data_IF_654987096734
#
_entry.id   IF_654987096734
#
_cell.length_a   1.000
_cell.length_b   1.000
_cell.length_c   1.000
_cell.angle_alpha   90.00
_cell.angle_beta   90.00
_cell.angle_gamma   90.00
#
_symmetry.space_group_name_H-M   'P 1'
#
loop_
_entity.id
_entity.type
_entity.pdbx_description
1 polymer ?
#
# COMPACT_ATOMS: atom_id res chain seq x y z
N UNK A 1 -15.64 14.73 -31.33
CA UNK A 1 -14.42 15.18 -31.65
C UNK A 1 -13.72 14.54 -30.20
N UNK A 2 -13.11 13.90 -29.78
CA UNK A 2 -12.16 13.16 -29.04
C UNK A 2 -12.08 13.81 -28.01
N UNK A 3 -13.12 13.01 -26.85
CA UNK A 3 -12.90 13.83 -25.29
C UNK A 3 -11.56 13.04 -24.27
N UNK A 4 -11.26 12.97 -25.11
CA UNK A 4 -9.41 12.41 -24.07
C UNK A 4 -8.39 13.63 -24.16
N UNK A 5 -9.06 14.77 -24.46
CA UNK A 5 -8.27 15.89 -23.71
C UNK A 5 -8.75 16.48 -23.30
N UNK A 6 -9.09 16.34 -22.02
CA UNK A 6 -9.47 17.48 -20.79
C UNK A 6 -8.43 18.61 -20.73
N UNK A 7 -7.89 19.29 -21.80
CA UNK A 7 -7.30 20.57 -21.71
C UNK A 7 -7.67 21.71 -21.85
N UNK A 8 -7.31 22.64 -21.06
CA UNK A 8 -7.83 23.84 -21.42
C UNK A 8 -6.74 24.49 -21.80
N UNK A 9 -7.12 25.47 -22.55
CA UNK A 9 -6.62 26.40 -23.02
C UNK A 9 -7.02 28.23 -22.77
N UNK A 10 -6.15 28.86 -22.69
CA UNK A 10 -5.98 30.40 -22.38
C UNK A 10 -5.03 31.25 -23.22
N UNK A 11 -5.65 32.55 -23.25
CA UNK A 11 -4.91 33.32 -24.41
C UNK A 11 -5.01 34.99 -23.75
N UNK A 12 -4.05 35.81 -23.28
CA UNK A 12 -4.60 37.07 -22.62
C UNK A 12 -2.95 38.17 -22.79
N UNK A 13 -3.45 38.82 -22.59
CA UNK A 13 -2.35 39.84 -22.44
C UNK A 13 -2.26 40.42 -20.89
N UNK A 14 -0.77 39.98 -20.45
CA UNK A 14 -0.45 40.17 -18.96
C UNK A 14 -0.77 41.79 -18.59
N UNK A 15 -0.74 42.59 -19.24
CA UNK A 15 -0.95 44.12 -18.99
C UNK A 15 -2.49 44.32 -18.77
N UNK A 16 -3.10 43.87 -19.45
CA UNK A 16 -4.67 44.32 -19.39
C UNK A 16 -5.04 43.22 -18.83
N UNK A 17 -4.91 41.92 -18.77
CA UNK A 17 -5.39 40.90 -18.15
C UNK A 17 -6.95 40.19 -19.28
N UNK A 18 -6.91 41.44 -20.32
CA UNK A 18 -7.73 40.88 -22.02
C UNK A 18 -7.50 39.20 -22.37
N UNK A 19 -8.27 38.67 -22.97
CA UNK A 19 -7.99 37.87 -23.22
C UNK A 19 -9.10 36.67 -23.38
N UNK A 20 -8.99 35.80 -23.65
CA UNK A 20 -10.45 34.68 -23.65
C UNK A 20 -9.77 33.20 -23.24
N UNK A 21 -10.11 32.48 -22.93
CA UNK A 21 -9.96 31.08 -22.52
C UNK A 21 -11.50 30.16 -22.78
N UNK A 22 -11.20 28.26 -23.16
CA UNK A 22 -12.29 27.80 -23.44
C UNK A 22 -12.65 26.91 -22.26
N UNK A 23 -13.92 26.51 -22.85
CA UNK A 23 -14.31 26.41 -20.74
C UNK A 23 -13.91 25.22 -20.33
N UNK A 24 -12.82 24.48 -21.00
CA UNK A 24 -12.10 23.61 -20.06
C UNK A 24 -11.02 24.15 -19.32
N UNK A 25 -10.48 25.00 -19.58
CA UNK A 25 -9.88 26.01 -18.74
C UNK A 25 -10.29 26.36 -17.47
N UNK A 26 -11.64 27.03 -17.70
CA UNK A 26 -11.87 27.26 -16.33
C UNK A 26 -12.24 26.08 -15.48
N UNK A 27 -12.71 24.97 -15.87
CA UNK A 27 -13.13 23.84 -15.02
C UNK A 27 -11.88 23.07 -14.46
N UNK A 28 -10.59 23.16 -15.45
CA UNK A 28 -9.47 22.96 -14.77
C UNK A 28 -9.27 24.12 -13.31
N UNK A 29 -9.35 24.91 -14.07
CA UNK A 29 -8.92 26.29 -12.48
C UNK A 29 -9.97 26.18 -11.62
N UNK A 30 -11.08 25.32 -11.43
CA UNK A 30 -11.72 25.20 -10.17
C UNK A 30 -12.91 26.07 -10.77
N UNK A 31 -13.39 27.08 -11.50
CA UNK A 31 -13.79 28.05 -11.83
C UNK A 31 -15.09 27.86 -12.57
N UNK A 32 -16.09 28.74 -12.55
CA UNK A 32 -17.38 28.54 -13.12
C UNK A 32 -17.01 29.11 -14.72
N UNK A 33 -17.39 28.58 -15.33
CA UNK A 33 -17.32 28.88 -17.02
C UNK A 33 -17.98 29.90 -17.25
N UNK A 34 -18.84 30.52 -16.66
CA UNK A 34 -19.00 32.00 -16.76
C UNK A 34 -18.28 33.33 -16.58
N UNK A 35 -17.42 33.04 -15.39
CA UNK A 35 -16.18 33.66 -14.68
C UNK A 35 -15.52 34.45 -15.44
N UNK A 36 -15.46 36.27 -15.34
CA UNK A 36 -14.57 36.73 -16.95
C UNK A 36 -13.33 36.30 -16.47
N UNK A 37 -12.24 36.41 -17.20
CA UNK A 37 -10.86 35.56 -17.24
C UNK A 37 -10.30 36.67 -16.52
N UNK A 38 -10.34 37.42 -16.41
CA UNK A 38 -9.78 38.67 -15.44
C UNK A 38 -10.16 38.76 -13.89
N UNK A 39 -10.76 37.92 -13.56
CA UNK A 39 -11.51 38.08 -12.35
C UNK A 39 -10.34 36.59 -11.95
N UNK A 40 -9.95 35.65 -13.11
CA UNK A 40 -8.99 34.76 -12.58
C UNK A 40 -8.16 34.71 -12.59
N UNK A 41 -7.49 35.71 -13.89
CA UNK A 41 -5.75 35.66 -13.75
C UNK A 41 -5.35 36.80 -13.05
N UNK A 42 -4.30 36.28 -12.43
CA UNK A 42 -4.00 37.67 -11.66
C UNK A 42 -4.12 37.03 -10.10
N UNK A 43 -5.38 36.65 -10.27
CA UNK A 43 -5.89 36.28 -8.58
C UNK A 43 -5.81 34.86 -8.42
N UNK A 44 -6.42 33.54 -9.21
CA UNK A 44 -6.26 32.44 -8.65
C UNK A 44 -6.51 31.89 -7.39
N UNK A 45 -7.69 32.40 -6.95
CA UNK A 45 -8.27 32.24 -5.54
C UNK A 45 -8.27 30.80 -5.56
N UNK A 46 -8.69 30.10 -6.22
CA UNK A 46 -8.40 28.54 -6.25
C UNK A 46 -7.63 27.84 -6.27
N UNK A 47 -6.58 28.48 -6.62
CA UNK A 47 -5.01 27.83 -6.41
C UNK A 47 -4.47 27.41 -4.98
N UNK A 48 -4.28 26.74 -4.76
CA UNK A 48 -3.33 25.91 -3.09
C UNK A 48 -2.40 27.83 -2.81
N UNK A 49 -2.09 27.87 -2.00
CA UNK A 49 -1.44 29.00 -1.31
C UNK A 49 -0.05 29.33 -1.75
N UNK A 50 0.71 28.13 -1.64
CA UNK A 50 2.19 28.17 -2.19
C UNK A 50 2.00 28.12 -3.62
N UNK A 51 0.99 27.56 -4.49
CA UNK A 51 1.10 26.94 -5.81
C UNK A 51 0.74 28.75 -6.68
N UNK A 52 -0.02 29.46 -5.48
CA UNK A 52 -0.92 30.58 -6.05
C UNK A 52 0.63 31.71 -6.08
N UNK A 53 1.68 31.46 -4.96
CA UNK A 53 2.40 32.51 -5.45
C UNK A 53 3.51 32.29 -6.54
N UNK A 54 4.03 30.81 -6.44
CA UNK A 54 5.05 30.40 -7.89
C UNK A 54 4.10 31.32 -9.27
N UNK A 55 2.66 30.85 -9.28
CA UNK A 55 1.84 31.16 -10.51
C UNK A 55 2.46 33.03 -10.31
N UNK A 56 2.23 33.73 -10.04
CA UNK A 56 2.08 35.38 -9.56
C UNK A 56 3.48 35.50 -9.08
N UNK A 57 4.67 35.04 -8.79
CA UNK A 57 5.88 35.33 -9.20
C UNK A 57 6.41 35.16 -10.95
N UNK A 58 6.33 34.09 -11.38
CA UNK A 58 6.29 33.96 -12.69
C UNK A 58 5.81 34.81 -13.35
N UNK A 59 4.43 35.36 -13.14
CA UNK A 59 3.99 36.80 -14.29
C UNK A 59 4.35 38.18 -13.60
N UNK A 60 4.93 38.24 -12.34
CA UNK A 60 5.63 39.41 -12.20
C UNK A 60 7.31 39.83 -12.97
N UNK A 61 7.41 38.04 -13.17
CA UNK A 61 9.22 38.06 -13.88
C UNK A 61 8.73 38.21 -15.41
N UNK A 62 7.97 37.51 -15.92
CA UNK A 62 7.19 37.92 -17.15
C UNK A 62 7.30 39.14 -17.60
N UNK A 63 6.28 40.04 -16.59
CA UNK A 63 6.03 41.82 -17.24
C UNK A 63 7.21 42.00 -17.48
N UNK A 64 8.36 41.85 -16.28
CA UNK A 64 9.73 42.56 -17.26
C UNK A 64 10.65 41.99 -17.95
N UNK A 65 10.49 40.67 -18.46
CA UNK A 65 11.32 40.03 -19.21
C UNK A 65 12.09 39.12 -18.80
N UNK A 66 12.01 38.88 -17.36
CA UNK A 66 13.11 37.92 -17.08
C UNK A 66 12.35 36.52 -16.85
N UNK A 67 11.25 36.04 -17.11
CA UNK A 67 10.74 34.70 -17.32
C UNK A 67 9.93 34.82 -18.86
N UNK A 68 9.56 33.50 -19.66
CA UNK A 68 9.45 33.76 -20.88
C UNK A 68 8.57 32.15 -21.04
N UNK A 69 8.41 31.14 -19.71
CA UNK A 69 7.80 29.82 -20.15
C UNK A 69 7.60 29.91 -18.19
N UNK A 70 6.61 29.36 -18.07
CA UNK A 70 6.23 28.46 -16.67
C UNK A 70 5.54 27.18 -17.46
N UNK A 71 6.03 25.95 -16.00
CA UNK A 71 5.75 24.92 -16.02
C UNK A 71 5.08 24.22 -14.71
N UNK A 72 4.43 23.49 -14.42
CA UNK A 72 4.30 22.96 -12.62
C UNK A 72 3.06 22.29 -12.51
N UNK A 73 3.26 21.28 -11.57
CA UNK A 73 1.78 20.91 -11.12
C UNK A 73 1.15 21.55 -10.07
N UNK A 74 -0.16 21.97 -10.32
CA UNK A 74 -0.39 23.03 -9.31
C UNK A 74 -2.13 21.90 -8.77
N UNK A 75 -1.98 22.27 -7.34
CA UNK A 75 -3.51 22.18 -6.65
C UNK A 75 -4.31 23.38 -6.94
N UNK A 76 -5.76 22.61 -7.21
CA UNK A 76 -6.79 23.80 -7.33
C UNK A 76 -8.00 23.12 -6.90
N UNK A 77 -8.33 24.12 -5.91
CA UNK A 77 -9.39 23.24 -5.42
C UNK A 77 -11.01 22.97 -5.85
N UNK A 78 -11.69 22.11 -5.68
CA UNK A 78 -12.42 21.19 -6.32
C UNK A 78 -13.19 22.02 -6.83
N UNK A 79 -14.50 21.93 -7.82
CA UNK A 79 -15.44 22.61 -7.50
C UNK A 79 -16.64 22.22 -6.76
N UNK A 80 -17.07 23.00 -5.97
CA UNK A 80 -18.03 22.69 -5.15
C UNK A 80 -17.83 22.05 -3.35
N UNK A 81 -16.55 21.52 -3.52
CA UNK A 81 -15.87 20.87 -2.61
C UNK A 81 -14.67 21.19 -1.82
N UNK A 82 -14.84 22.51 -0.88
CA UNK A 82 -14.21 23.53 0.08
C UNK A 82 -12.92 22.39 0.71
N UNK A 83 -11.39 22.92 0.54
CA UNK A 83 -10.56 22.11 0.91
C UNK A 83 -10.10 20.66 0.24
N UNK A 84 -10.46 20.34 -0.70
CA UNK A 84 -10.16 19.18 -1.22
C UNK A 84 -9.61 20.01 -2.59
N UNK A 85 -8.49 18.88 -3.21
CA UNK A 85 -7.78 19.50 -4.09
C UNK A 85 -7.79 18.36 -5.25
N UNK A 86 -7.32 19.17 -6.74
CA UNK A 86 -7.11 18.30 -7.91
C UNK A 86 -5.43 19.04 -8.16
N UNK A 87 -5.40 17.97 -8.89
CA UNK A 87 -3.70 18.11 -9.46
C UNK A 87 -3.55 18.46 -10.94
N UNK A 88 -3.41 19.82 -11.16
CA UNK A 88 -3.56 20.36 -12.98
C UNK A 88 -2.41 20.90 -13.17
N UNK A 89 -1.75 20.09 -14.25
CA UNK A 89 -0.59 20.67 -14.75
C UNK A 89 -0.69 21.85 -15.22
N UNK A 90 0.39 22.75 -15.34
CA UNK A 90 -0.16 23.85 -15.82
C UNK A 90 1.31 24.11 -17.14
N UNK A 91 1.07 24.82 -18.24
CA UNK A 91 2.38 25.06 -19.24
C UNK A 91 1.75 26.71 -19.56
N UNK A 92 2.49 27.56 -19.53
CA UNK A 92 2.01 28.66 -19.68
C UNK A 92 3.27 29.49 -20.22
N UNK A 93 3.41 30.14 -21.78
CA UNK A 93 4.87 30.87 -22.72
C UNK A 93 4.31 32.02 -23.10
N UNK A 94 5.22 33.13 -22.84
CA UNK A 94 5.10 34.65 -23.54
C UNK A 94 5.16 34.31 -25.37
N UNK A 95 4.10 34.26 -26.08
CA UNK A 95 3.94 34.59 -27.31
C UNK A 95 4.14 35.97 -28.20
N UNK A 96 4.67 36.27 -26.68
CA UNK A 96 4.72 38.31 -27.10
C UNK A 96 4.91 39.33 -26.42
N UNK A 97 5.99 39.51 -26.75
CA UNK A 97 6.98 40.46 -25.57
C UNK A 97 6.94 42.21 -26.78
N UNK A 98 6.31 42.84 -26.03
CA UNK A 98 6.33 44.39 -26.85
C UNK A 98 6.00 44.84 -25.79
N UNK A 99 6.02 45.72 -24.45
CA UNK A 99 6.17 45.63 -23.67
C UNK A 99 5.62 47.53 -23.95
N UNK A 100 6.18 48.12 -24.60
CA UNK A 100 6.21 49.46 -25.33
C UNK A 100 4.88 49.60 -25.65
N UNK A 101 4.45 48.45 -26.33
CA UNK A 101 2.79 48.25 -27.17
C UNK A 101 1.89 48.12 -26.55
N UNK A 102 2.30 47.93 -25.07
CA UNK A 102 1.57 47.52 -24.01
C UNK A 102 0.67 45.82 -24.46
N UNK A 103 1.68 45.14 -25.10
CA UNK A 103 1.24 43.87 -25.44
C UNK A 103 2.56 43.24 -24.19
N UNK A 104 1.77 42.55 -24.32
CA UNK A 104 2.42 40.99 -23.62
C UNK A 104 1.66 39.77 -23.01
N UNK A 105 1.90 39.18 -24.60
CA UNK A 105 1.05 37.91 -25.15
C UNK A 105 1.23 36.84 -23.94
N UNK A 106 0.48 35.52 -23.25
CA UNK A 106 0.67 35.03 -22.74
C UNK A 106 -0.21 33.81 -23.39
N UNK A 107 0.34 32.42 -23.22
CA UNK A 107 -0.53 31.44 -24.40
C UNK A 107 -0.24 30.11 -23.42
N UNK A 108 -1.34 29.70 -22.79
CA UNK A 108 -1.98 28.91 -21.58
C UNK A 108 -2.24 27.67 -21.51
N UNK A 109 -1.78 26.45 -21.24
CA UNK A 109 -2.63 25.29 -21.41
C UNK A 109 -2.73 24.57 -19.80
N UNK A 110 -3.98 24.06 -19.45
CA UNK A 110 -3.77 23.30 -18.42
C UNK A 110 -4.46 22.22 -18.49
N UNK A 111 -4.02 20.54 -17.95
CA UNK A 111 -4.31 19.68 -17.92
C UNK A 111 -4.87 18.92 -16.40
N UNK A 112 -6.06 18.41 -16.30
CA UNK A 112 -6.32 17.95 -14.87
C UNK A 112 -5.25 16.25 -14.60
N UNK A 113 -4.86 16.21 -13.90
CA UNK A 113 -3.72 14.75 -13.70
C UNK A 113 -3.99 14.44 -12.77
N UNK A 114 -5.28 14.31 -11.78
CA UNK A 114 -5.59 13.91 -10.81
C UNK A 114 -6.11 12.60 -10.85
N UNK A 115 -6.46 12.03 -11.97
CA UNK A 115 -7.19 10.61 -12.26
C UNK A 115 -5.03 10.10 -12.65
N UNK A 116 -4.57 10.70 -13.31
CA UNK A 116 -3.09 10.24 -13.28
C UNK A 116 -2.21 9.66 -12.51
N UNK A 117 -2.23 10.77 -11.03
CA UNK A 117 -1.70 11.07 -9.17
C UNK A 117 -2.54 10.04 -9.01
N UNK A 118 -3.76 9.46 -8.52
CA UNK A 118 -4.80 8.51 -8.01
C UNK A 118 -4.21 7.15 -8.84
N UNK A 119 -4.29 7.17 -10.07
CA UNK A 119 -3.87 5.85 -10.28
C UNK A 119 -2.40 5.66 -10.25
N UNK A 120 -1.22 6.14 -10.65
CA UNK A 120 0.11 6.11 -9.66
C UNK A 120 0.27 6.22 -8.97
N UNK A 121 -0.26 6.92 -7.84
CA UNK A 121 0.12 6.08 -6.24
C UNK A 121 -1.12 4.58 -5.94
N UNK A 122 -2.02 4.54 -6.61
CA UNK A 122 -2.67 3.17 -6.05
C UNK A 122 -1.82 2.22 -6.89
N UNK A 123 -0.95 2.35 -8.10
CA UNK A 123 -0.18 1.57 -8.35
C UNK A 123 1.17 1.08 -7.57
N UNK A 124 1.81 2.04 -7.16
CA UNK A 124 3.00 1.65 -6.21
C UNK A 124 2.56 1.10 -4.98
N UNK A 125 1.55 1.35 -4.15
CA UNK A 125 0.82 0.72 -3.16
C UNK A 125 0.79 -0.67 -3.56
N UNK A 126 -0.07 -1.08 -4.63
CA UNK A 126 -0.23 -2.39 -4.95
C UNK A 126 0.96 -3.58 -5.59
N UNK A 127 2.19 -2.42 -5.79
CA UNK A 127 3.54 -3.17 -6.53
C UNK A 127 3.96 -3.23 -4.91
N UNK A 128 4.27 -2.52 -3.97
CA UNK A 128 5.39 -2.12 -2.84
C UNK A 128 4.09 -3.61 -1.77
N UNK A 129 2.49 -3.57 -1.95
CA UNK A 129 2.23 -4.89 -1.02
C UNK A 129 2.78 -6.13 -1.98
N UNK A 130 2.86 -6.43 -3.35
CA UNK A 130 2.79 -7.70 -4.14
C UNK A 130 4.60 -7.80 -3.71
N UNK A 131 5.50 -6.71 -3.69
CA UNK A 131 7.21 -7.00 -3.50
C UNK A 131 6.94 -7.46 -1.94
N UNK A 132 6.40 -6.78 -0.91
CA UNK A 132 6.63 -7.25 0.42
C UNK A 132 5.93 -8.95 0.68
N UNK A 133 4.63 -9.28 -0.21
CA UNK A 133 3.76 -10.35 -0.35
C UNK A 133 5.13 -11.38 -0.90
N UNK A 134 5.75 -11.29 -1.53
CA UNK A 134 7.03 -11.93 -2.35
C UNK A 134 7.79 -12.19 -1.38
N UNK A 135 8.66 -10.95 -0.66
CA UNK A 135 9.63 -11.43 -0.01
C UNK A 135 9.08 -12.56 1.55
N UNK A 136 8.08 -11.73 1.82
CA UNK A 136 7.67 -13.24 2.78
C UNK A 136 7.76 -14.26 2.68
N UNK A 137 7.14 -14.62 1.21
CA UNK A 137 6.56 -15.84 0.69
C UNK A 137 8.44 -16.44 1.13
N UNK A 138 9.08 -15.92 0.26
CA UNK A 138 10.72 -15.98 -0.35
C UNK A 138 11.27 -16.45 0.95
N UNK A 139 11.03 -15.16 1.95
CA UNK A 139 11.58 -15.96 3.58
C UNK A 139 11.07 -17.19 4.26
N UNK A 140 9.66 -17.33 3.90
CA UNK A 140 9.09 -18.25 4.71
C UNK A 140 9.47 -19.94 4.31
N UNK A 141 9.58 -20.17 2.47
CA UNK A 141 10.29 -20.68 1.92
C UNK A 141 12.01 -21.22 2.17
N UNK A 142 12.39 -20.30 2.42
CA UNK A 142 14.04 -20.48 2.88
C UNK A 142 13.92 -20.59 4.27
N UNK A 143 13.49 -20.19 5.41
CA UNK A 143 12.95 -20.65 6.46
C UNK A 143 12.80 -22.60 6.65
N UNK A 144 11.56 -22.61 6.05
CA UNK A 144 11.08 -23.91 5.84
C UNK A 144 12.27 -24.81 5.24
N UNK A 145 13.09 -24.71 4.08
CA UNK A 145 14.32 -25.20 3.86
C UNK A 145 15.23 -25.89 4.78
N UNK A 146 15.76 -24.64 5.67
CA UNK A 146 16.30 -25.00 6.62
C UNK A 146 15.88 -25.71 7.96
N UNK A 147 14.72 -25.10 8.42
CA UNK A 147 13.86 -26.21 9.58
C UNK A 147 14.11 -28.11 8.93
N UNK A 148 13.84 -28.44 7.79
CA UNK A 148 13.38 -29.70 7.35
C UNK A 148 14.54 -30.33 7.09
N UNK A 149 15.77 -29.08 6.60
CA UNK A 149 17.40 -29.90 6.57
C UNK A 149 17.86 -30.23 7.63
N UNK A 150 17.50 -29.78 8.87
CA UNK A 150 18.21 -29.96 10.29
C UNK A 150 17.70 -31.17 10.82
N UNK A 151 16.35 -31.76 10.67
CA UNK A 151 16.03 -33.43 11.60
C UNK A 151 16.39 -34.45 10.57
N UNK A 152 16.00 -33.91 8.84
CA UNK A 152 16.92 -34.97 7.96
C UNK A 152 18.26 -35.21 7.95
N UNK A 153 19.14 -33.86 8.47
CA UNK A 153 20.56 -34.63 8.56
C UNK A 153 20.90 -34.88 9.85
N UNK A 154 20.14 -35.21 11.15
CA UNK A 154 20.18 -35.71 12.39
C UNK A 154 19.75 -37.27 11.73
N UNK A 155 18.41 -37.51 11.26
CA UNK A 155 17.85 -38.70 10.97
C UNK A 155 18.91 -39.43 10.35
N UNK A 156 19.74 -38.61 8.66
CA UNK A 156 20.71 -39.62 8.23
C UNK A 156 22.26 -39.94 8.66
N UNK A 157 22.90 -39.07 9.57
CA UNK A 157 23.57 -38.90 10.42
C UNK A 157 23.72 -39.88 11.70
N UNK A 158 22.93 -40.12 12.42
CA UNK A 158 22.23 -40.76 13.50
C UNK A 158 22.36 -42.53 12.67
N UNK A 159 21.69 -42.46 11.84
CA UNK A 159 21.66 -43.91 11.25
C UNK A 159 22.65 -44.86 9.98
N UNK A 160 23.53 -43.64 9.72
CA UNK A 160 24.80 -44.04 9.32
C UNK A 160 25.99 -44.38 10.72
N UNK A 161 25.51 -44.06 11.81
CA UNK A 161 26.62 -43.97 13.36
C UNK A 161 25.76 -45.64 13.73
N UNK A 162 24.83 -45.94 13.66
CA UNK A 162 24.08 -47.25 13.62
C UNK A 162 24.62 -47.86 12.89
N UNK A 163 25.06 -48.12 11.43
CA UNK A 163 25.85 -49.45 11.02
C UNK A 163 27.46 -49.07 11.41
N UNK A 164 27.94 -48.18 12.09
CA UNK A 164 29.34 -48.45 12.84
C UNK A 164 29.33 -48.67 13.98
N UNK A 165 28.39 -48.68 15.14
CA UNK A 165 28.34 -49.11 16.31
C UNK A 165 28.56 -50.44 16.60
N UNK A 166 29.04 -51.04 17.58
CA UNK A 166 28.92 -52.33 17.96
C UNK A 166 27.91 -52.33 18.76
N UNK A 167 27.76 -51.27 20.17
CA UNK A 167 27.01 -51.14 21.20
C UNK A 167 25.69 -51.20 20.89
N UNK A 168 25.00 -51.85 21.90
CA UNK A 168 23.20 -51.91 21.90
C UNK A 168 22.82 -50.76 22.79
N UNK A 169 23.30 -50.21 23.40
CA UNK A 169 23.17 -49.24 24.36
C UNK A 169 23.00 -47.88 23.25
N UNK A 170 24.24 -47.61 22.94
CA UNK A 170 24.50 -46.20 21.40
C UNK A 170 23.46 -46.48 20.50
N UNK A 171 22.96 -48.23 19.94
CA UNK A 171 22.15 -48.23 18.99
C UNK A 171 20.91 -48.02 19.45
N UNK A 172 20.36 -48.12 20.38
CA UNK A 172 18.85 -47.42 21.35
C UNK A 172 19.10 -45.91 21.13
N UNK A 173 20.60 -45.33 21.94
CA UNK A 173 20.37 -43.77 21.72
C UNK A 173 20.17 -43.07 20.25
N UNK A 174 20.81 -43.71 19.34
CA UNK A 174 20.75 -43.30 18.05
C UNK A 174 19.11 -43.49 17.36
N UNK A 175 18.47 -44.72 17.43
CA UNK A 175 17.57 -45.00 17.46
C UNK A 175 16.40 -43.64 17.93
N UNK A 176 16.53 -43.39 19.04
CA UNK A 176 15.71 -42.60 19.80
C UNK A 176 15.72 -41.14 19.17
N UNK A 177 16.82 -40.74 18.94
CA UNK A 177 16.82 -39.51 17.73
C UNK A 177 16.64 -39.46 16.46
N UNK A 178 16.86 -40.70 15.99
CA UNK A 178 16.21 -40.71 15.07
C UNK A 178 14.49 -40.58 14.85
N UNK A 179 14.22 -41.53 15.56
CA UNK A 179 11.96 -41.50 15.72
C UNK A 179 11.55 -39.74 15.84
N UNK A 180 12.52 -39.45 17.49
CA UNK A 180 11.98 -38.40 17.06
C UNK A 180 12.43 -37.00 16.82
N UNK A 181 13.47 -36.70 15.71
CA UNK A 181 13.68 -36.25 14.25
C UNK A 181 12.67 -36.32 13.13
N UNK A 182 12.15 -37.78 13.32
CA UNK A 182 11.01 -38.14 12.18
C UNK A 182 9.57 -37.59 12.56
N UNK A 183 9.54 -37.80 13.77
CA UNK A 183 8.16 -37.31 14.30
C UNK A 183 8.24 -35.92 14.16
N UNK A 184 8.92 -34.73 14.59
CA UNK A 184 9.46 -33.65 14.31
C UNK A 184 8.98 -32.94 12.44
N UNK A 185 9.68 -33.76 12.09
CA UNK A 185 9.69 -34.07 10.41
C UNK A 185 8.52 -33.75 9.72
N UNK A 186 7.69 -34.63 10.48
CA UNK A 186 6.39 -34.92 9.73
C UNK A 186 4.93 -33.87 10.44
N UNK A 187 5.41 -33.46 11.56
CA UNK A 187 4.66 -32.39 12.20
C UNK A 187 4.87 -31.01 11.43
N UNK A 188 5.68 -30.93 11.20
CA UNK A 188 6.30 -29.48 9.99
C UNK A 188 5.98 -29.55 8.58
N UNK A 189 6.04 -30.93 8.23
CA UNK A 189 5.51 -31.22 6.77
C UNK A 189 3.76 -30.89 7.15
N UNK A 190 3.30 -31.33 8.08
CA UNK A 190 2.00 -30.96 8.16
C UNK A 190 1.35 -29.79 8.56
N UNK A 191 2.46 -29.01 9.38
CA UNK A 191 2.23 -27.84 9.27
C UNK A 191 1.88 -26.93 7.80
N UNK A 192 2.89 -27.30 6.71
CA UNK A 192 2.72 -26.22 5.67
C UNK A 192 1.91 -26.84 5.03
N UNK A 193 1.48 -27.97 5.01
CA UNK A 193 0.33 -28.61 3.96
C UNK A 193 -0.43 -27.77 4.92
N UNK A 194 -1.18 -27.73 6.01
CA UNK A 194 -2.73 -27.02 6.40
C UNK A 194 -2.40 -25.85 6.69
N UNK A 195 -1.57 -24.84 6.10
CA UNK A 195 -0.67 -23.45 5.80
C UNK A 195 -1.32 -23.04 4.46
N UNK A 196 -0.50 -24.56 3.70
CA UNK A 196 -1.24 -24.07 2.46
C UNK A 196 -2.34 -24.65 2.01
N UNK A 197 -3.02 -25.00 2.41
CA UNK A 197 -5.23 -25.10 2.37
C UNK A 197 -5.44 -24.14 2.85
N UNK A 198 -5.04 -23.44 4.30
CA UNK A 198 -5.53 -22.31 4.17
C UNK A 198 -5.37 -20.60 3.12
N UNK A 199 -4.19 -20.87 2.74
CA UNK A 199 -3.63 -19.79 1.47
C UNK A 199 -4.44 -20.17 0.40
N UNK A 200 -4.91 -21.39 -0.36
CA UNK A 200 -5.66 -21.50 -1.49
C UNK A 200 -7.42 -21.97 -1.13
N UNK A 201 -7.60 -20.96 0.29
CA UNK A 201 -8.87 -21.08 0.48
C UNK A 201 -9.67 -22.57 0.86
N UNK A 202 -9.26 -23.46 0.88
CA UNK A 202 -9.47 -25.10 0.55
C UNK A 202 -9.49 -25.75 2.27
N UNK A 203 -9.25 -24.75 3.45
CA UNK A 203 -9.08 -25.49 4.47
C UNK A 203 -10.66 -25.24 5.13
N UNK A 204 -11.68 -26.28 5.23
CA UNK A 204 -12.81 -26.83 5.71
C UNK A 204 -12.80 -26.33 7.23
N UNK A 205 -13.52 -25.72 7.66
CA UNK A 205 -14.01 -25.48 8.90
C UNK A 205 -15.53 -26.21 9.53
N UNK A 206 -15.42 -27.13 10.41
CA UNK A 206 -16.41 -27.73 10.82
C UNK A 206 -17.05 -27.30 11.84
N UNK A 207 -18.10 -26.52 11.56
CA UNK A 207 -18.87 -25.88 12.72
C UNK A 207 -20.08 -26.86 13.38
N UNK A 208 -19.89 -26.89 14.84
CA UNK A 208 -20.67 -27.90 15.53
C UNK A 208 -20.87 -27.15 17.19
N UNK A 209 -22.20 -27.45 17.69
CA UNK A 209 -22.46 -27.14 19.05
C UNK A 209 -21.54 -28.30 20.13
N UNK A 210 -20.83 -27.11 20.83
CA UNK A 210 -19.57 -28.12 21.74
C UNK A 210 -19.98 -26.84 23.13
N UNK A 211 -19.72 -28.05 24.58
CA UNK A 211 -19.76 -27.85 26.00
C UNK A 211 -17.74 -26.88 25.33
N UNK A 212 -18.00 -25.67 25.99
CA UNK A 212 -16.42 -25.22 26.36
C UNK A 212 -15.94 -25.60 27.23
N UNK A 213 -17.27 -25.88 28.64
CA UNK A 213 -16.09 -26.51 29.55
C UNK A 213 -15.46 -27.96 29.80
N UNK A 214 -16.63 -28.90 29.15
CA UNK A 214 -15.94 -30.16 29.04
C UNK A 214 -14.78 -29.98 28.04
N UNK A 215 -14.49 -29.11 26.87
CA UNK A 215 -13.61 -29.03 25.93
C UNK A 215 -12.41 -28.80 26.68
N UNK A 216 -12.52 -27.75 27.49
CA UNK A 216 -11.55 -27.44 28.48
C UNK A 216 -11.15 -28.17 29.67
N UNK A 217 -11.66 -28.73 30.53
CA UNK A 217 -11.20 -30.48 31.25
C UNK A 217 -10.88 -31.41 30.75
N UNK A 218 -11.27 -32.04 29.16
CA UNK A 218 -10.64 -32.56 28.77
C UNK A 218 -9.28 -32.05 28.11
N UNK A 219 -9.19 -31.11 27.37
CA UNK A 219 -7.43 -30.51 27.46
C UNK A 219 -6.59 -30.83 28.34
N UNK A 220 -7.45 -30.07 30.13
CA UNK A 220 -6.33 -30.39 30.98
C UNK A 220 -6.03 -31.52 31.42
N UNK A 221 -7.22 -32.48 31.30
CA UNK A 221 -6.76 -33.72 31.53
C UNK A 221 -5.75 -34.54 30.26
N UNK A 222 -5.57 -34.11 29.15
CA UNK A 222 -4.53 -34.44 28.61
C UNK A 222 -3.50 -33.78 29.04
N UNK A 223 -3.01 -32.80 29.12
CA UNK A 223 -2.07 -31.94 29.46
C UNK A 223 -1.28 -32.58 30.38
N UNK A 224 -2.02 -33.15 31.73
CA UNK A 224 -1.59 -33.46 32.36
C UNK A 224 -0.97 -34.61 32.54
N UNK A 225 -1.82 -35.89 31.23
CA UNK A 225 -1.06 -36.63 31.23
C UNK A 225 -0.03 -36.85 30.42
N UNK A 226 0.80 -35.69 29.88
CA UNK A 226 1.57 -35.17 29.43
C UNK A 226 2.51 -34.77 30.29
N UNK A 227 2.45 -34.29 31.33
CA UNK A 227 2.95 -33.73 32.05
C UNK A 227 4.12 -34.87 33.08
N UNK A 228 5.23 -34.98 32.86
CA UNK A 228 5.75 -35.36 34.03
C UNK A 228 5.82 -34.87 35.29
N UNK A 229 5.57 -36.23 35.82
CA UNK A 229 4.86 -36.27 37.81
C UNK A 229 6.20 -35.19 38.20
N UNK A 230 5.20 -34.07 38.73
CA UNK A 230 5.38 -33.20 39.19
C UNK A 230 5.61 -31.80 39.24
N UNK A 231 4.51 -31.43 37.97
CA UNK A 231 4.54 -29.96 37.28
C UNK A 231 2.78 -29.60 37.92
N UNK A 232 2.04 -29.38 38.99
CA UNK A 232 0.55 -29.21 39.55
C UNK A 232 0.36 -27.92 38.74
N UNK A 233 -0.37 -28.02 37.63
CA UNK A 233 -1.46 -27.03 36.86
C UNK A 233 -2.60 -27.09 37.25
N UNK A 234 -2.98 -25.73 38.37
CA UNK A 234 -3.86 -25.12 38.73
C UNK A 234 -4.73 -24.44 37.68
N UNK A 235 -5.89 -24.57 36.61
CA UNK A 235 -6.97 -23.55 35.93
C UNK A 235 -7.74 -23.25 37.52
N UNK A 236 -7.92 -22.39 37.68
CA UNK A 236 -8.87 -21.49 38.25
C UNK A 236 -10.14 -20.53 37.32
N UNK A 237 -11.07 -21.19 36.85
CA UNK A 237 -12.42 -20.50 35.78
C UNK A 237 -12.54 -19.48 36.37
N UNK A 238 -12.18 -17.99 35.62
CA UNK A 238 -12.37 -16.56 35.95
C UNK A 238 -14.08 -16.41 35.60
N UNK A 239 -15.22 -16.64 36.74
CA UNK A 239 -16.26 -16.21 36.67
C UNK A 239 -16.75 -14.78 36.45
N UNK A 240 -16.09 -14.24 35.08
CA UNK A 240 -16.94 -13.24 34.03
C UNK A 240 -17.83 -13.76 33.21
N UNK A 241 -18.67 -13.50 33.67
CA UNK A 241 -20.05 -13.69 32.70
C UNK A 241 -19.77 -13.72 31.15
N UNK A 242 -20.06 -14.64 30.49
CA UNK A 242 -19.72 -14.61 28.91
C UNK A 242 -21.37 -13.88 28.82
N UNK A 243 -21.44 -12.57 27.93
CA UNK A 243 -22.76 -12.09 27.56
C UNK A 243 -23.42 -13.72 26.63
N UNK A 244 -24.56 -13.72 27.10
CA UNK A 244 -25.55 -14.63 25.50
C UNK A 244 -25.26 -14.17 24.52
N UNK A 245 -25.05 -14.85 23.51
CA UNK A 245 -24.93 -14.09 21.81
C UNK A 245 -26.09 -14.48 21.61
N UNK A 246 -26.81 -13.26 21.30
CA UNK A 246 -28.27 -13.21 20.48
C UNK A 246 -27.40 -13.29 18.81
#
# INVERSE_FOLDING_TARGET
MSDYAKVGYAKLNLLDRKGYAIKQWYKNMGEDENTQLADVVGIYSKMYPSDRRRMLDFFSKARVGEAKHFQGEMRIERPGEKGKWNWVRTNVVVNLFEPENGQIELIGVNYDITELKETEAMLIEAKEKAETADRLKSAFLANMSHEIRTPLNAIVGFSSLMGETGDIEEKRQYMAIIEENNDLLLQLISDILDLSKIEAGTFDFVEKELDVNMLCEDIVRFMKMKAKTGCGSSLRPSSAGMPDCQ
#
